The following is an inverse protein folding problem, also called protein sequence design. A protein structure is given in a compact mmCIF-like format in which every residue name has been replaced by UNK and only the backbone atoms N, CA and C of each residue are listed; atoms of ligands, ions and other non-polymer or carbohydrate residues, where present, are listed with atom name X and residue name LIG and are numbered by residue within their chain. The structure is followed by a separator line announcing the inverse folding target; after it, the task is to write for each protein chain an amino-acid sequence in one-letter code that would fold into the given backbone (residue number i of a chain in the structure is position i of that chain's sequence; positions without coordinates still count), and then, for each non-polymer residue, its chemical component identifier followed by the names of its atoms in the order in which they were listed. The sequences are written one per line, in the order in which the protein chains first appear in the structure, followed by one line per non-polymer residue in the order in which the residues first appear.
data_IF_862432421975
#
_entry.id   IF_862432421975
#
_cell.length_a   1.000
_cell.length_b   1.000
_cell.length_c   1.000
_cell.angle_alpha   90.00
_cell.angle_beta   90.00
_cell.angle_gamma   90.00
#
_symmetry.space_group_name_H-M   'P 1'
#
loop_
_entity.id
_entity.type
_entity.pdbx_description
1 polymer ?
#
# COMPACT_ATOMS: atom_id res chain seq x y z
N UNK A 1 -26.41 7.35 -71.26
CA UNK A 1 -26.78 6.36 -71.02
C UNK A 1 -25.89 5.56 -69.89
N UNK A 2 -25.09 5.41 -69.26
CA UNK A 2 -25.17 5.45 -67.90
C UNK A 2 -26.01 4.14 -67.13
N UNK A 3 -25.41 3.37 -67.10
CA UNK A 3 -25.57 2.03 -66.10
C UNK A 3 -24.52 2.18 -65.04
N UNK A 4 -25.17 2.07 -63.93
CA UNK A 4 -24.25 2.56 -62.70
C UNK A 4 -23.28 1.62 -61.59
N UNK A 5 -22.50 1.82 -61.12
CA UNK A 5 -21.80 1.09 -60.24
C UNK A 5 -21.60 1.30 -59.43
N UNK A 6 -22.56 -0.09 -58.52
CA UNK A 6 -23.15 0.08 -56.90
C UNK A 6 -22.00 -0.73 -56.41
N UNK A 7 -21.07 0.61 -55.72
CA UNK A 7 -20.19 0.59 -54.99
C UNK A 7 -20.88 0.11 -53.74
N UNK A 8 -21.07 -1.07 -53.49
CA UNK A 8 -21.43 -1.68 -51.87
C UNK A 8 -20.38 -1.52 -50.70
N UNK A 9 -20.66 -0.37 -49.87
CA UNK A 9 -19.66 -0.43 -48.77
C UNK A 9 -19.91 -1.38 -47.82
N UNK A 10 -19.45 -2.51 -47.64
CA UNK A 10 -19.58 -3.38 -46.31
C UNK A 10 -18.89 -2.77 -45.32
N UNK A 11 -20.15 -2.19 -44.84
CA UNK A 11 -19.92 -1.73 -43.04
C UNK A 11 -19.22 -3.38 -42.47
N UNK A 12 -18.26 -3.45 -42.47
CA UNK A 12 -17.77 -4.44 -41.27
C UNK A 12 -18.27 -3.69 -40.06
N UNK A 13 -19.21 -4.20 -39.30
CA UNK A 13 -19.65 -3.92 -38.18
C UNK A 13 -18.87 -5.00 -37.47
N UNK A 14 -17.39 -4.39 -36.78
CA UNK A 14 -17.04 -5.07 -36.00
C UNK A 14 -17.48 -5.13 -34.93
N UNK A 15 -18.34 -6.13 -34.27
CA UNK A 15 -18.64 -6.73 -33.20
C UNK A 15 -17.71 -6.55 -32.50
N UNK A 16 -17.20 -5.65 -31.82
CA UNK A 16 -16.77 -5.14 -30.79
C UNK A 16 -17.37 -5.92 -29.14
N UNK A 17 -16.75 -6.86 -29.07
CA UNK A 17 -17.17 -8.43 -28.20
C UNK A 17 -16.83 -6.98 -26.68
N UNK A 18 -18.53 -6.86 -26.61
CA UNK A 18 -18.02 -6.09 -25.11
C UNK A 18 -17.78 -7.05 -24.05
N UNK A 19 -16.54 -6.94 -23.87
CA UNK A 19 -15.70 -7.60 -22.89
C UNK A 19 -16.78 -7.39 -21.82
N UNK A 20 -16.99 -8.33 -21.03
CA UNK A 20 -17.70 -8.28 -19.80
C UNK A 20 -16.81 -8.17 -19.21
N UNK A 21 -17.12 -7.05 -18.11
CA UNK A 21 -16.65 -6.04 -17.14
C UNK A 21 -15.70 -7.20 -16.37
N UNK A 22 -14.71 -7.45 -15.94
CA UNK A 22 -14.00 -8.38 -15.66
C UNK A 22 -14.54 -9.04 -13.88
N UNK A 23 -14.95 -9.88 -14.08
CA UNK A 23 -15.68 -10.53 -12.73
C UNK A 23 -15.08 -10.26 -11.29
N UNK A 24 -15.30 -9.26 -10.62
CA UNK A 24 -15.31 -9.11 -9.53
C UNK A 24 -14.77 -10.28 -8.58
N UNK A 25 -13.34 -10.54 -7.78
CA UNK A 25 -13.15 -11.48 -6.99
C UNK A 25 -13.39 -10.64 -5.84
N UNK A 26 -14.35 -11.43 -4.68
CA UNK A 26 -13.80 -11.11 -3.44
C UNK A 26 -13.52 -11.65 -2.21
N UNK A 27 -12.69 -11.81 -1.46
CA UNK A 27 -12.46 -13.00 -0.71
C UNK A 27 -12.03 -12.31 0.83
N UNK A 28 -12.98 -13.33 1.31
CA UNK A 28 -13.49 -13.26 2.88
C UNK A 28 -12.77 -14.33 3.77
N UNK A 29 -11.67 -13.88 4.51
CA UNK A 29 -11.29 -14.88 5.66
C UNK A 29 -11.83 -14.59 7.03
N UNK A 30 -12.26 -15.55 7.90
CA UNK A 30 -12.79 -15.62 9.53
C UNK A 30 -11.57 -16.74 10.03
N UNK A 31 -11.12 -15.67 11.39
CA UNK A 31 -9.87 -16.05 11.83
C UNK A 31 -10.99 -16.97 12.96
N UNK A 32 -9.92 -17.95 13.50
CA UNK A 32 -11.02 -19.02 13.89
C UNK A 32 -11.71 -19.65 13.37
N UNK A 33 -12.50 -19.70 12.19
CA UNK A 33 -13.42 -20.09 11.83
C UNK A 33 -13.21 -21.98 11.63
N UNK A 34 -13.34 -22.66 12.53
CA UNK A 34 -13.06 -24.50 12.47
C UNK A 34 -14.41 -24.88 11.63
N UNK A 35 -13.88 -25.98 10.89
CA UNK A 35 -14.97 -26.48 9.65
C UNK A 35 -15.98 -27.67 10.09
N UNK A 36 -15.72 -28.00 11.34
CA UNK A 36 -16.26 -28.95 11.90
C UNK A 36 -17.96 -28.05 12.39
N UNK A 37 -17.61 -27.24 13.51
CA UNK A 37 -18.22 -26.32 13.81
C UNK A 37 -19.03 -25.73 12.99
N UNK A 38 -18.46 -25.53 11.52
CA UNK A 38 -19.15 -24.84 10.44
C UNK A 38 -20.11 -25.48 9.84
N UNK A 39 -19.91 -26.97 9.75
CA UNK A 39 -20.88 -28.07 9.48
C UNK A 39 -22.06 -28.29 9.66
N UNK A 40 -21.56 -28.35 11.20
CA UNK A 40 -22.44 -28.65 12.29
C UNK A 40 -23.55 -27.49 12.23
N UNK A 41 -23.31 -26.05 11.96
CA UNK A 41 -23.96 -25.07 11.73
C UNK A 41 -24.90 -25.27 10.72
N UNK A 42 -24.24 -25.42 9.64
CA UNK A 42 -25.04 -25.99 8.53
C UNK A 42 -26.18 -26.45 8.36
N UNK A 43 -25.46 -28.25 8.70
CA UNK A 43 -26.75 -28.94 9.32
C UNK A 43 -28.07 -28.56 9.78
N UNK A 44 -27.59 -27.54 11.03
CA UNK A 44 -28.61 -27.53 12.02
C UNK A 44 -29.80 -25.74 11.12
N UNK A 45 -29.71 -25.77 9.88
CA UNK A 45 -29.87 -24.53 9.25
C UNK A 45 -29.43 -23.27 9.51
N UNK A 46 -28.70 -22.69 10.52
CA UNK A 46 -28.59 -21.65 11.40
C UNK A 46 -27.27 -20.94 9.68
N UNK A 47 -26.62 -21.18 8.96
CA UNK A 47 -25.66 -20.67 8.07
C UNK A 47 -26.44 -20.24 6.84
N UNK A 48 -27.53 -19.37 6.71
CA UNK A 48 -28.05 -20.32 5.23
C UNK A 48 -27.58 -19.12 3.82
N UNK A 49 -26.49 -18.41 4.20
CA UNK A 49 -25.95 -17.61 2.53
C UNK A 49 -25.05 -18.54 2.49
N UNK A 50 -24.08 -18.96 3.68
CA UNK A 50 -23.18 -19.67 3.65
C UNK A 50 -23.43 -21.40 2.60
N UNK A 51 -24.91 -22.12 3.00
CA UNK A 51 -25.66 -23.09 2.30
C UNK A 51 -25.67 -22.29 0.73
N UNK A 52 -26.61 -21.28 0.99
CA UNK A 52 -26.55 -20.76 -0.50
C UNK A 52 -25.09 -20.77 -1.49
N UNK A 53 -24.25 -20.14 -0.75
CA UNK A 53 -23.12 -20.57 -1.56
C UNK A 53 -22.01 -21.59 -1.96
N UNK A 54 -22.36 -22.69 -0.95
CA UNK A 54 -21.62 -23.55 -1.15
C UNK A 54 -22.61 -24.41 -2.09
N UNK A 55 -23.89 -24.28 -2.38
CA UNK A 55 -24.48 -25.05 -3.28
C UNK A 55 -24.20 -24.07 -4.86
N UNK A 56 -24.22 -23.40 -4.31
CA UNK A 56 -23.67 -22.55 -6.06
C UNK A 56 -22.11 -23.19 -6.72
N UNK A 57 -21.48 -23.06 -5.58
CA UNK A 57 -20.01 -23.28 -6.06
C UNK A 57 -19.25 -24.41 -5.63
N UNK A 58 -19.36 -24.59 -4.10
CA UNK A 58 -18.31 -25.14 -3.37
C UNK A 58 -17.63 -25.41 -2.14
N UNK A 59 -17.48 -26.24 -1.43
CA UNK A 59 -17.24 -26.17 0.28
C UNK A 59 -16.43 -27.26 0.17
N UNK A 60 -15.06 -27.44 0.28
CA UNK A 60 -13.59 -27.97 0.94
C UNK A 60 -13.81 -27.54 2.57
N UNK A 61 -12.90 -28.57 3.14
CA UNK A 61 -12.15 -28.59 4.11
C UNK A 61 -10.70 -28.35 3.97
N UNK A 62 -9.87 -27.24 4.20
CA UNK A 62 -8.71 -27.24 4.43
C UNK A 62 -7.89 -27.45 5.69
N UNK A 63 -6.75 -27.89 5.38
CA UNK A 63 -5.65 -28.34 6.75
C UNK A 63 -5.17 -26.80 7.05
N UNK A 64 -5.28 -26.65 8.12
CA UNK A 64 -4.56 -25.53 8.64
C UNK A 64 -2.63 -25.60 8.47
N UNK A 65 -2.16 -24.39 8.60
CA UNK A 65 -0.75 -24.70 9.04
C UNK A 65 -0.20 -24.65 10.19
N UNK A 66 1.01 -25.51 9.86
CA UNK A 66 1.63 -25.71 11.07
C UNK A 66 3.01 -25.10 11.98
N UNK A 67 2.51 -24.05 12.79
CA UNK A 67 1.62 -23.97 13.85
C UNK A 67 0.12 -23.43 13.33
N UNK A 68 -0.66 -23.78 13.69
CA UNK A 68 -1.67 -23.59 13.47
C UNK A 68 -2.27 -22.15 14.02
N UNK A 69 -1.49 -21.41 13.88
CA UNK A 69 -1.86 -19.50 14.68
C UNK A 69 -2.02 -18.71 13.17
N UNK A 70 -2.90 -17.90 13.67
CA UNK A 70 -3.11 -16.54 12.85
C UNK A 70 -1.81 -15.89 12.25
N UNK A 71 -1.01 -15.52 12.92
CA UNK A 71 -0.04 -14.85 11.91
C UNK A 71 0.65 -15.94 10.89
N UNK A 72 0.91 -17.00 11.17
CA UNK A 72 1.30 -18.20 10.28
C UNK A 72 0.49 -18.31 9.32
N UNK A 73 -1.22 -18.60 9.59
CA UNK A 73 -2.09 -19.19 8.35
C UNK A 73 -2.43 -17.94 7.72
N UNK A 74 -2.34 -16.64 8.03
CA UNK A 74 -2.56 -15.44 7.10
C UNK A 74 -1.22 -14.99 6.03
N UNK A 75 0.20 -15.51 7.10
CA UNK A 75 0.89 -15.45 6.14
C UNK A 75 1.16 -15.97 4.98
N UNK A 76 0.78 -17.71 5.04
CA UNK A 76 0.85 -18.91 4.25
C UNK A 76 -0.67 -18.43 3.18
N UNK A 77 -1.90 -18.29 4.01
CA UNK A 77 -2.97 -17.47 2.87
C UNK A 77 -2.63 -17.04 2.02
N UNK A 78 -2.24 -15.70 2.17
CA UNK A 78 -1.85 -14.58 1.73
C UNK A 78 -0.67 -14.62 0.13
N UNK A 79 0.37 -15.28 0.65
CA UNK A 79 1.61 -15.56 -0.26
C UNK A 79 1.45 -16.78 -1.40
N UNK A 80 0.63 -18.20 -0.88
CA UNK A 80 0.64 -19.06 -1.26
C UNK A 80 1.62 -19.95 -0.92
N UNK A 81 2.51 -19.80 0.03
CA UNK A 81 3.65 -20.31 0.84
C UNK A 81 3.88 -20.69 1.64
N UNK A 82 4.14 -21.99 2.52
CA UNK A 82 4.13 -22.39 3.89
C UNK A 82 4.98 -21.74 4.87
N UNK A 83 5.20 -21.98 6.19
CA UNK A 83 5.38 -21.16 6.80
C UNK A 83 7.25 -21.17 6.67
N UNK A 84 7.84 -22.10 6.07
CA UNK A 84 9.10 -22.15 5.85
C UNK A 84 9.67 -20.97 4.65
N UNK A 85 8.34 -20.82 3.38
CA UNK A 85 8.60 -19.73 2.75
C UNK A 85 7.87 -18.21 3.12
N UNK A 86 7.03 -18.17 4.07
CA UNK A 86 7.01 -16.86 4.66
C UNK A 86 7.87 -16.70 5.89
N UNK A 87 8.49 -17.62 6.53
CA UNK A 87 9.58 -16.82 7.40
C UNK A 87 8.41 -16.74 9.01
N UNK A 88 7.31 -16.33 8.85
CA UNK A 88 6.47 -16.51 9.83
C UNK A 88 6.01 -17.74 10.59
N UNK A 89 6.37 -17.87 12.08
CA UNK A 89 6.13 -19.20 12.56
C UNK A 89 5.24 -18.48 14.11
N UNK A 90 5.14 -17.31 14.39
CA UNK A 90 4.57 -17.27 15.60
C UNK A 90 4.04 -15.90 15.55
N UNK A 91 3.29 -15.23 16.35
CA UNK A 91 3.06 -13.79 16.84
C UNK A 91 4.24 -13.11 17.30
N UNK A 92 5.35 -13.85 17.87
CA UNK A 92 6.90 -13.28 18.54
C UNK A 92 7.75 -14.51 18.20
N UNK A 93 9.10 -13.14 17.51
CA UNK A 93 9.95 -13.97 17.41
C UNK A 93 11.67 -13.77 18.50
N UNK A 94 12.13 -14.43 18.30
CA UNK A 94 13.49 -14.16 19.18
C UNK A 94 14.37 -13.23 18.33
N UNK A 95 15.03 -12.43 18.86
CA UNK A 95 16.25 -11.34 18.59
C UNK A 95 17.85 -12.46 18.55
N UNK A 96 18.30 -12.80 17.99
CA UNK A 96 19.38 -13.52 17.89
C UNK A 96 20.48 -12.74 18.74
N UNK A 97 20.74 -11.40 18.70
CA UNK A 97 22.06 -10.82 19.17
C UNK A 97 21.15 -10.44 21.26
N UNK A 98 19.83 -10.35 21.22
CA UNK A 98 19.63 -9.67 22.38
C UNK A 98 18.53 -10.91 23.22
N UNK A 99 18.30 -11.40 22.24
CA UNK A 99 17.22 -13.06 23.23
C UNK A 99 16.18 -12.24 23.93
N UNK A 100 15.40 -11.45 23.40
CA UNK A 100 14.15 -10.46 23.41
C UNK A 100 13.69 -10.92 22.50
N UNK A 101 12.26 -11.23 23.15
CA UNK A 101 10.91 -11.30 22.37
C UNK A 101 10.86 -9.77 21.37
N UNK A 102 10.44 -10.35 20.09
CA UNK A 102 10.13 -9.07 18.92
C UNK A 102 8.81 -9.36 18.97
N UNK A 103 8.14 -8.59 17.50
CA UNK A 103 6.95 -8.96 16.79
C UNK A 103 7.76 -9.77 15.70
N UNK A 104 6.71 -10.74 15.40
CA UNK A 104 7.20 -11.53 14.19
C UNK A 104 6.77 -10.98 12.78
N UNK A 105 5.26 -10.66 12.71
CA UNK A 105 5.01 -9.71 11.22
C UNK A 105 5.48 -9.09 10.97
N UNK A 106 5.88 -7.75 11.58
CA UNK A 106 6.00 -6.61 11.78
C UNK A 106 7.28 -6.10 12.28
N UNK A 107 7.97 -4.85 11.60
CA UNK A 107 8.47 -4.32 12.65
C UNK A 107 8.00 -2.51 12.51
N UNK A 108 8.39 -1.88 13.27
CA UNK A 108 8.10 -0.22 13.00
C UNK A 108 9.62 0.30 12.49
N UNK A 109 9.37 0.84 11.52
CA UNK A 109 10.58 1.30 10.96
C UNK A 109 10.19 3.15 11.14
N UNK A 110 10.96 4.24 11.44
CA UNK A 110 10.89 5.13 11.29
C UNK A 110 11.45 5.92 10.03
N UNK A 111 10.59 5.83 9.08
CA UNK A 111 10.50 6.25 7.83
C UNK A 111 10.99 8.17 7.90
N UNK A 112 11.91 8.70 6.84
CA UNK A 112 12.02 10.23 6.42
C UNK A 112 10.77 10.21 5.91
N UNK A 113 10.15 11.52 6.41
CA UNK A 113 9.01 12.30 6.28
C UNK A 113 9.52 13.54 5.11
N UNK A 114 8.72 13.55 3.91
CA UNK A 114 9.79 14.81 2.99
C UNK A 114 11.20 14.41 2.89
N UNK A 115 11.81 15.36 3.20
CA UNK A 115 13.27 15.62 3.17
C UNK A 115 14.06 15.50 4.58
N UNK A 116 13.27 14.80 5.55
CA UNK A 116 13.35 14.24 6.73
C UNK A 116 14.19 15.72 7.46
N UNK A 117 15.27 15.47 8.32
CA UNK A 117 15.82 16.21 9.06
C UNK A 117 15.99 17.39 8.41
N UNK A 118 16.04 17.55 6.78
CA UNK A 118 16.12 18.40 5.82
C UNK A 118 14.63 19.46 5.94
N UNK A 119 14.02 18.71 6.59
CA UNK A 119 12.11 19.80 6.24
C UNK A 119 12.41 21.01 6.62
N UNK A 120 12.91 21.10 8.00
CA UNK A 120 12.78 22.92 8.69
C UNK A 120 14.06 23.81 7.75
N UNK A 121 15.14 23.21 7.01
CA UNK A 121 16.07 24.30 6.55
C UNK A 121 15.05 24.25 4.66
N UNK A 122 14.49 23.43 4.46
CA UNK A 122 14.04 23.47 3.22
C UNK A 122 13.07 24.14 3.46
N UNK A 123 12.23 24.37 4.17
CA UNK A 123 10.80 25.61 4.02
C UNK A 123 11.33 26.75 4.32
N UNK A 124 12.66 26.54 5.08
CA UNK A 124 12.80 28.05 5.71
C UNK A 124 13.40 28.75 4.18
N UNK A 125 13.99 28.18 3.29
CA UNK A 125 14.82 28.06 2.32
C UNK A 125 13.19 28.55 1.63
N UNK A 126 12.07 28.02 1.56
CA UNK A 126 11.43 28.22 0.45
C UNK A 126 10.20 29.28 0.68
N UNK A 127 10.75 29.61 2.02
CA UNK A 127 10.13 31.42 2.78
C UNK A 127 10.66 32.14 2.12
N UNK A 128 11.86 32.13 2.24
CA UNK A 128 12.87 33.23 1.94
C UNK A 128 12.96 33.54 0.32
N UNK A 129 12.68 32.18 -0.39
CA UNK A 129 12.86 32.67 -1.67
C UNK A 129 11.51 33.66 -1.84
N UNK A 130 10.24 32.87 -1.70
CA UNK A 130 9.35 33.30 -1.31
C UNK A 130 8.82 34.90 -1.34
N UNK A 131 9.50 35.25 0.02
CA UNK A 131 9.10 36.80 0.34
C UNK A 131 10.25 37.34 -0.85
N UNK A 132 11.33 37.02 -1.28
CA UNK A 132 12.30 37.46 -2.11
C UNK A 132 11.25 38.02 -3.75
N UNK A 133 10.80 37.06 -4.35
CA UNK A 133 10.08 37.24 -5.03
C UNK A 133 8.84 37.94 -4.77
N UNK A 134 7.77 38.20 -4.08
CA UNK A 134 7.06 38.70 -3.84
C UNK A 134 7.42 40.36 -3.60
N UNK A 135 8.75 40.35 -2.88
CA UNK A 135 9.26 41.88 -3.09
C UNK A 135 9.78 41.97 -4.15
N UNK A 136 10.08 41.51 -5.14
CA UNK A 136 10.64 42.04 -6.27
C UNK A 136 9.09 42.25 -7.43
N UNK A 137 8.51 41.12 -7.15
CA UNK A 137 7.06 41.45 -7.57
C UNK A 137 6.72 43.00 -8.02
N UNK A 138 6.49 43.04 -6.27
CA UNK A 138 5.66 44.49 -5.66
C UNK A 138 6.33 45.70 -5.85
N UNK A 139 7.68 45.06 -6.35
CA UNK A 139 8.69 46.73 -6.44
C UNK A 139 8.86 46.72 -8.41
N UNK A 140 8.49 46.07 -9.00
CA UNK A 140 8.20 45.87 -10.01
C UNK A 140 6.76 46.61 -10.54
N UNK A 141 5.63 46.22 -9.83
CA UNK A 141 4.35 46.52 -10.23
C UNK A 141 4.17 48.04 -9.43
N UNK A 142 5.28 48.54 -8.50
CA UNK A 142 5.58 49.85 -8.01
C UNK A 142 6.04 51.17 -8.49
N UNK A 143 7.02 50.53 -9.45
CA UNK A 143 7.71 51.43 -10.14
C UNK A 143 8.29 51.72 -9.46
N UNK A 144 9.66 50.65 -8.43
CA UNK A 144 10.63 51.25 -7.46
C UNK A 144 11.68 50.97 -8.04
N UNK A 145 12.48 51.89 -8.12
CA UNK A 145 13.84 52.26 -8.42
C UNK A 145 14.82 51.26 -7.91
N UNK A 146 14.57 50.71 -6.51
CA UNK A 146 15.31 50.03 -5.57
C UNK A 146 15.02 49.42 -5.09
N UNK A 147 14.01 47.97 -5.61
CA UNK A 147 13.23 46.63 -5.03
C UNK A 147 13.93 46.27 -3.78
N UNK A 148 15.96 45.91 -3.98
CA UNK A 148 16.41 45.38 -3.02
C UNK A 148 16.83 45.62 -1.95
N UNK A 149 16.31 47.58 -1.49
CA UNK A 149 16.39 47.89 -0.07
C UNK A 149 15.19 46.95 0.48
N UNK A 150 13.72 46.78 0.27
CA UNK A 150 12.92 46.05 0.95
C UNK A 150 12.93 44.84 1.07
N UNK A 151 13.05 44.33 -0.02
CA UNK A 151 13.45 43.25 -0.31
C UNK A 151 14.31 41.91 1.02
N UNK A 152 15.15 42.37 1.37
CA UNK A 152 15.95 41.78 2.57
C UNK A 152 15.46 41.67 3.85
N UNK A 153 14.23 42.80 4.86
CA UNK A 153 14.06 42.60 5.34
C UNK A 153 12.49 41.62 5.44
N UNK A 154 11.86 41.83 4.22
CA UNK A 154 11.17 41.31 4.22
C UNK A 154 11.61 39.34 3.82
N UNK A 155 12.58 39.08 3.43
CA UNK A 155 12.99 37.75 3.25
C UNK A 155 13.32 37.39 4.78
N UNK A 156 14.25 38.16 5.74
CA UNK A 156 14.02 37.45 6.89
C UNK A 156 13.04 37.52 7.81
N UNK A 157 12.44 37.87 7.53
CA UNK A 157 10.69 37.89 8.69
C UNK A 157 10.29 36.66 7.75
N UNK A 158 10.11 36.31 6.49
CA UNK A 158 9.59 34.76 5.35
C UNK A 158 10.44 33.59 6.12
N UNK A 159 11.73 34.22 6.05
CA UNK A 159 12.38 33.11 6.94
C UNK A 159 12.62 32.77 8.51
N UNK A 160 12.09 33.76 9.17
CA UNK A 160 11.82 33.53 10.76
C UNK A 160 10.26 32.71 10.82
N UNK A 161 9.33 33.28 9.66
CA UNK A 161 8.23 32.17 9.99
C UNK A 161 8.54 30.49 9.75
N UNK A 162 9.03 30.70 7.91
CA UNK A 162 9.53 29.31 7.19
C UNK A 162 10.43 28.45 8.50
N UNK A 163 10.94 28.62 9.28
CA UNK A 163 11.81 28.05 10.92
C UNK A 163 10.92 27.67 11.67
N UNK A 164 9.88 28.39 11.46
CA UNK A 164 8.74 28.37 12.80
C UNK A 164 7.64 27.25 12.50
N UNK A 165 7.48 27.48 11.05
CA UNK A 165 6.70 26.02 10.28
C UNK A 165 6.94 24.98 9.99
N UNK A 166 9.10 25.50 9.64
CA UNK A 166 9.52 24.55 9.05
C UNK A 166 9.36 23.26 10.41
N UNK A 167 9.74 24.21 11.68
CA UNK A 167 9.73 22.97 12.86
C UNK A 167 8.33 21.99 13.26
N UNK A 168 7.22 22.38 12.73
CA UNK A 168 5.73 21.45 12.96
C UNK A 168 6.06 20.45 12.03
N UNK A 169 7.31 19.81 11.38
CA UNK A 169 6.87 19.28 9.91
C UNK A 169 7.81 18.17 10.59
N UNK A 170 7.50 16.73 10.97
CA UNK A 170 8.79 15.93 12.17
C UNK A 170 9.30 15.34 10.99
N UNK A 171 10.52 15.07 11.71
CA UNK A 171 11.77 14.59 10.43
C UNK A 171 11.38 12.83 9.96
N UNK A 172 10.70 12.37 10.96
CA UNK A 172 9.85 10.89 10.39
C UNK A 172 8.82 10.42 10.73
N UNK A 173 8.07 9.31 10.05
CA UNK A 173 6.58 9.04 10.22
C UNK A 173 7.10 7.55 10.78
N UNK A 174 6.50 7.10 11.63
CA UNK A 174 6.25 5.40 11.84
C UNK A 174 5.97 4.73 10.95
N UNK A 175 6.73 3.81 9.85
CA UNK A 175 5.81 2.84 9.01
C UNK A 175 5.94 1.57 9.92
N UNK A 176 5.35 1.27 8.68
CA UNK A 176 5.28 -0.59 9.49
C UNK A 176 5.86 -1.56 8.16
N UNK A 177 6.72 -1.91 8.19
CA UNK A 177 7.13 -2.75 7.69
C UNK A 177 6.50 -4.74 7.81
N UNK A 178 6.69 -5.24 6.80
CA UNK A 178 6.32 -6.78 7.09
C UNK A 178 7.28 -7.23 6.92
N UNK A 179 7.39 -8.28 8.20
CA UNK A 179 8.58 -9.20 8.31
C UNK A 179 8.64 -10.71 7.34
N UNK A 180 6.76 -11.02 6.68
CA UNK A 180 6.73 -11.84 5.77
C UNK A 180 7.80 -11.98 4.56
N UNK A 181 8.30 -12.94 4.25
CA UNK A 181 9.02 -12.94 3.23
C UNK A 181 7.61 -13.78 1.79
N UNK A 182 8.10 -13.49 0.85
CA UNK A 182 6.71 -13.43 -0.34
C UNK A 182 6.03 -12.64 -0.49
N UNK A 183 5.34 -12.89 -1.73
CA UNK A 183 4.69 -11.64 -2.39
C UNK A 183 3.05 -11.92 -2.07
N UNK A 184 2.20 -11.16 -1.79
CA UNK A 184 0.93 -11.40 -1.37
C UNK A 184 -0.24 -11.43 -2.83
N UNK A 185 -1.08 -11.99 -2.34
CA UNK A 185 -2.12 -12.04 -3.73
C UNK A 185 -2.68 -10.98 -4.30
N UNK A 186 -3.01 -10.20 -2.93
CA UNK A 186 -3.21 -8.45 -3.24
C UNK A 186 -2.58 -7.48 -3.31
N UNK A 187 -1.11 -7.43 -3.28
CA UNK A 187 -0.57 -6.93 -4.06
C UNK A 187 -0.07 -7.03 -5.30
N UNK A 188 -0.04 -8.38 -5.97
CA UNK A 188 -0.14 -8.48 -7.72
C UNK A 188 -1.20 -8.02 -7.73
N UNK A 189 -2.35 -8.25 -7.39
CA UNK A 189 -4.09 -7.77 -8.09
C UNK A 189 -3.51 -6.33 -7.93
N UNK A 190 -2.85 -5.01 -7.36
CA UNK A 190 -2.92 -4.04 -7.06
C UNK A 190 -1.82 -3.26 -8.13
N UNK A 191 -0.54 -4.34 -8.26
CA UNK A 191 -0.02 -3.60 -8.98
C UNK A 191 -0.25 -4.17 -10.76
N UNK A 192 -1.52 -4.67 -10.96
CA UNK A 192 -2.26 -5.43 -11.76
C UNK A 192 -3.56 -3.98 -11.87
N UNK A 193 -3.73 -3.51 -11.04
CA UNK A 193 -4.95 -2.25 -11.52
C UNK A 193 -5.78 -2.72 -10.76
N UNK A 194 -5.85 -3.94 -10.40
CA UNK A 194 -7.35 -4.75 -10.03
C UNK A 194 -7.81 -4.96 -8.78
N UNK A 195 -7.02 -4.02 -7.52
CA UNK A 195 -7.43 -3.95 -6.36
C UNK A 195 -7.76 -2.71 -6.51
N UNK A 196 -9.02 -3.20 -5.24
CA UNK A 196 -9.76 -1.75 -4.28
C UNK A 196 -9.60 -2.23 -2.88
N UNK A 197 -9.16 -1.74 -1.89
CA UNK A 197 -8.88 -1.78 -0.72
C UNK A 197 -10.12 -1.25 0.21
N UNK A 198 -10.27 -2.29 1.01
CA UNK A 198 -11.53 -1.68 2.22
C UNK A 198 -11.65 -2.63 3.62
N UNK A 199 -10.24 -2.54 4.28
CA UNK A 199 -10.15 -3.33 5.54
C UNK A 199 -8.98 -2.52 5.91
N UNK A 200 -9.39 -2.85 7.69
CA UNK A 200 -8.29 -2.58 8.92
C UNK A 200 -7.36 -3.60 8.86
N UNK A 201 -5.64 -3.85 8.35
CA UNK A 201 -5.31 -4.40 8.51
C UNK A 201 -4.11 -4.53 7.61
N UNK A 202 -3.04 -4.50 8.14
CA UNK A 202 -1.77 -4.70 6.90
C UNK A 202 -2.25 -3.81 5.86
N UNK A 203 -2.29 -2.10 5.67
CA UNK A 203 -1.72 -1.39 4.48
C UNK A 203 -1.30 -1.82 3.29
N UNK A 204 -1.68 -2.19 2.28
CA UNK A 204 -0.77 -1.84 0.97
C UNK A 204 -0.80 -0.04 0.64
N UNK A 205 0.09 0.50 0.55
CA UNK A 205 0.18 1.93 0.00
C UNK A 205 0.49 2.14 -1.37
N UNK A 206 0.31 2.69 -2.15
CA UNK A 206 0.61 2.36 -3.49
C UNK A 206 2.17 3.58 -3.60
N UNK A 207 3.20 2.82 -3.91
CA UNK A 207 4.54 3.43 -3.84
C UNK A 207 5.27 2.82 -2.07
N UNK A 208 4.34 2.27 -1.34
CA UNK A 208 5.78 1.94 -0.59
C UNK A 208 6.07 0.55 -0.91
N UNK A 209 6.94 0.49 -1.78
CA UNK A 209 7.29 -0.51 -1.99
C UNK A 209 7.71 -1.71 -1.15
N UNK A 210 7.43 -2.83 -0.69
CA UNK A 210 8.01 -3.91 0.39
C UNK A 210 9.36 -4.41 -0.50
N UNK A 211 10.28 -3.78 0.18
CA UNK A 211 11.72 -4.26 -0.23
C UNK A 211 11.67 -6.06 -0.40
N UNK A 212 11.67 -6.43 -1.15
CA UNK A 212 11.75 -8.47 -1.40
C UNK A 212 13.63 -7.94 -0.80
N UNK A 213 13.59 -8.62 0.70
CA UNK A 213 14.76 -9.06 1.43
C UNK A 213 15.08 -10.22 -0.15
N UNK A 214 15.91 -10.31 -1.19
CA UNK A 214 16.29 -11.06 -1.66
C UNK A 214 17.17 -11.56 -0.28
N UNK A 215 16.77 -12.81 0.13
CA UNK A 215 17.65 -13.84 1.22
C UNK A 215 18.72 -14.05 0.05
N UNK A 216 19.76 -13.30 -0.13
CA UNK A 216 21.24 -13.85 0.17
C UNK A 216 21.78 -14.98 1.36
N UNK A 217 21.03 -15.98 1.34
CA UNK A 217 21.04 -17.04 1.93
C UNK A 217 22.24 -17.32 2.77
N UNK A 218 22.87 -16.75 4.55
CA UNK A 218 23.63 -17.39 5.33
C UNK A 218 22.85 -18.70 5.56
N UNK A 219 24.06 -19.67 5.09
CA UNK A 219 23.79 -20.98 5.74
C UNK A 219 23.53 -21.06 6.88
N UNK A 220 22.69 -21.83 7.84
CA UNK A 220 22.66 -22.24 9.21
C UNK A 220 23.83 -23.13 9.01
N UNK A 221 24.86 -23.08 9.76
CA UNK A 221 25.82 -23.63 9.96
C UNK A 221 25.79 -25.05 10.94
N UNK A 222 26.13 -25.51 11.12
CA UNK A 222 25.98 -27.31 12.05
C UNK A 222 25.41 -26.61 13.75
#
# INVERSE_FOLDING_TARGET
MRVTFAFSALLGVACAAVASPPGRVIVLGFDGADAALTEKLLAEGKLPHLAALASKGGYARLTPTVPAQTPVSWATFTTGRDPGGTQIFDFLRRDPQTYMPTFAVAEERKAKFLLGTANRPAVTAAFVLAGLLLAYWLARRLRRRRPWLHGLPVAVVAGGVGWVVGGWLPPAIPQVESRRSGTPFWQLAGEAGNARYGGAGAGYIPGQGFSPRTSAGRPWGP
#
